data_IF_495377992588
#
_entry.id   IF_495377992588
#
_cell.length_a   1.000
_cell.length_b   1.000
_cell.length_c   1.000
_cell.angle_alpha   90.00
_cell.angle_beta   90.00
_cell.angle_gamma   90.00
#
_symmetry.space_group_name_H-M   'P 1'
#
loop_
_entity.id
_entity.type
_entity.pdbx_description
1 polymer ?
#
# COMPACT_ATOMS: atom_id res chain seq x y z
N UNK A 1 47.17 -49.21 44.53
CA UNK A 1 45.89 -49.67 44.35
C UNK A 1 45.33 -48.56 44.39
N UNK A 2 44.76 -48.42 42.88
CA UNK A 2 43.90 -47.10 42.60
C UNK A 2 42.28 -47.58 42.07
N UNK A 3 41.67 -47.15 42.60
CA UNK A 3 40.47 -47.08 42.82
C UNK A 3 39.53 -46.33 41.57
N UNK A 4 39.43 -47.36 40.01
CA UNK A 4 38.16 -46.47 38.75
C UNK A 4 37.11 -46.14 39.43
N UNK A 5 36.77 -45.02 39.76
CA UNK A 5 35.12 -44.19 39.52
C UNK A 5 34.65 -44.46 38.45
N UNK A 6 33.75 -44.76 38.12
CA UNK A 6 32.98 -45.61 36.79
C UNK A 6 32.08 -43.98 36.36
N UNK A 7 32.31 -43.01 35.54
CA UNK A 7 31.45 -42.14 35.31
C UNK A 7 30.16 -42.48 34.83
N UNK A 8 28.83 -42.25 35.21
CA UNK A 8 27.37 -42.67 34.65
C UNK A 8 26.79 -42.03 33.82
N UNK A 9 26.41 -42.36 32.91
CA UNK A 9 26.09 -41.83 31.60
C UNK A 9 24.75 -40.82 32.10
N UNK A 10 24.90 -39.49 30.98
CA UNK A 10 24.00 -39.05 31.02
C UNK A 10 22.35 -39.37 30.46
N UNK A 11 21.24 -39.47 31.42
CA UNK A 11 20.06 -40.24 31.01
C UNK A 11 19.23 -39.08 29.16
N UNK A 12 19.15 -40.00 28.35
CA UNK A 12 18.38 -39.74 27.17
C UNK A 12 17.22 -38.76 27.84
N UNK A 13 16.96 -37.44 27.28
CA UNK A 13 15.82 -36.85 27.27
C UNK A 13 15.10 -37.65 26.03
N UNK A 14 13.96 -38.35 25.95
CA UNK A 14 13.27 -38.60 25.09
C UNK A 14 12.69 -37.40 23.79
N UNK A 15 13.39 -37.72 22.67
CA UNK A 15 12.80 -36.97 21.82
C UNK A 15 11.69 -36.96 20.92
N UNK A 16 10.93 -38.02 21.68
CA UNK A 16 9.92 -38.81 20.78
C UNK A 16 8.39 -38.22 20.94
N UNK A 17 7.96 -37.36 21.57
CA UNK A 17 7.10 -36.79 22.17
C UNK A 17 6.33 -35.47 20.74
N UNK A 18 7.43 -35.24 19.85
CA UNK A 18 6.80 -33.64 19.34
C UNK A 18 6.53 -34.14 17.81
N UNK A 19 6.53 -35.33 16.97
CA UNK A 19 6.33 -36.07 15.77
C UNK A 19 5.18 -36.66 15.65
N UNK A 20 3.73 -36.53 16.43
CA UNK A 20 2.78 -37.05 16.47
C UNK A 20 1.24 -36.19 16.04
N UNK A 21 1.63 -35.26 15.33
CA UNK A 21 0.43 -34.02 15.04
C UNK A 21 0.32 -33.65 13.41
N UNK A 22 0.79 -34.60 12.49
CA UNK A 22 0.57 -34.52 11.25
C UNK A 22 0.34 -35.92 10.63
N UNK A 23 -0.67 -36.82 10.82
CA UNK A 23 -1.54 -37.88 10.30
C UNK A 23 -2.89 -38.09 11.06
N UNK A 24 -3.67 -36.69 10.40
CA UNK A 24 -5.02 -37.27 10.17
C UNK A 24 -5.38 -36.10 9.17
N UNK A 25 -5.55 -36.97 8.00
CA UNK A 25 -6.33 -36.29 6.82
C UNK A 25 -7.66 -36.13 7.25
N UNK A 26 -8.16 -35.12 7.22
CA UNK A 26 -9.58 -34.21 7.76
C UNK A 26 -9.97 -34.60 6.51
N UNK A 27 -11.65 -35.43 6.10
CA UNK A 27 -11.95 -35.97 5.62
C UNK A 27 -13.09 -35.16 4.84
N UNK A 28 -13.58 -33.97 5.38
CA UNK A 28 -14.19 -32.81 5.21
C UNK A 28 -14.37 -31.95 6.13
N UNK A 29 -14.86 -30.66 5.56
CA UNK A 29 -14.12 -29.57 5.86
C UNK A 29 -16.12 -29.02 6.03
N UNK A 30 -16.60 -28.25 7.07
CA UNK A 30 -18.02 -27.96 7.10
C UNK A 30 -18.05 -26.59 7.74
N UNK A 31 -18.30 -25.60 7.41
CA UNK A 31 -18.46 -24.03 8.09
C UNK A 31 -19.88 -23.51 7.62
N UNK A 32 -20.52 -23.04 8.18
CA UNK A 32 -21.79 -22.08 8.34
C UNK A 32 -20.88 -20.33 8.55
N UNK A 33 -21.31 -19.57 7.46
CA UNK A 33 -20.69 -17.81 7.50
C UNK A 33 -21.67 -17.26 7.27
N UNK A 34 -22.01 -15.86 7.97
CA UNK A 34 -22.96 -14.89 7.16
C UNK A 34 -22.51 -14.40 5.93
N UNK A 35 -23.01 -14.09 5.09
CA UNK A 35 -22.48 -13.86 3.50
C UNK A 35 -21.69 -12.46 3.49
N UNK A 36 -21.65 -11.32 4.86
CA UNK A 36 -21.11 -9.91 4.79
C UNK A 36 -20.18 -10.12 5.51
N UNK A 37 -19.76 -11.11 6.40
CA UNK A 37 -18.10 -11.43 6.55
C UNK A 37 -17.53 -12.25 5.98
N UNK A 38 -18.14 -13.30 4.98
CA UNK A 38 -17.14 -14.31 3.98
C UNK A 38 -16.81 -13.32 2.89
N UNK A 39 -17.66 -12.54 2.49
CA UNK A 39 -17.60 -11.59 1.32
C UNK A 39 -16.41 -10.56 1.94
N UNK A 40 -16.52 -9.71 2.96
CA UNK A 40 -15.31 -8.54 3.22
C UNK A 40 -13.95 -9.46 3.47
N UNK A 41 -14.12 -10.94 4.03
CA UNK A 41 -12.82 -11.46 4.28
C UNK A 41 -11.91 -11.64 2.51
N UNK A 42 -12.78 -12.55 2.07
CA UNK A 42 -12.51 -12.89 0.40
C UNK A 42 -11.85 -11.32 -0.20
N UNK A 43 -12.97 -10.33 -0.05
CA UNK A 43 -11.99 -9.09 -0.71
C UNK A 43 -10.69 -8.33 -0.42
N UNK A 44 -10.46 -8.68 0.63
CA UNK A 44 -9.93 -8.20 1.86
C UNK A 44 -8.72 -9.45 1.30
N UNK A 45 -8.54 -10.46 1.30
CA UNK A 45 -7.30 -11.45 1.06
C UNK A 45 -7.13 -11.93 -0.93
N UNK A 46 -8.15 -11.00 -1.66
CA UNK A 46 -8.11 -10.83 -2.86
C UNK A 46 -7.61 -9.87 -3.35
N UNK A 47 -6.59 -9.11 -2.38
CA UNK A 47 -5.23 -7.69 -3.22
C UNK A 47 -4.25 -8.94 -3.11
N UNK A 48 -4.44 -9.81 -2.51
CA UNK A 48 -2.61 -10.67 -2.74
C UNK A 48 -2.57 -11.80 -3.69
N UNK A 49 -3.88 -12.04 -4.44
CA UNK A 49 -4.16 -12.58 -5.50
C UNK A 49 -3.45 -12.49 -6.90
N UNK A 50 -1.86 -12.95 -7.09
CA UNK A 50 -1.62 -12.50 -8.46
C UNK A 50 -2.41 -12.48 -9.81
N UNK A 51 -2.28 -11.21 -10.00
CA UNK A 51 -3.26 -11.19 -11.80
C UNK A 51 -2.55 -12.50 -12.86
N UNK A 52 -0.96 -12.66 -12.56
CA UNK A 52 -0.67 -13.41 -13.58
C UNK A 52 0.21 -14.68 -13.31
N UNK A 53 0.53 -16.04 -12.93
CA UNK A 53 1.56 -16.75 -12.00
C UNK A 53 1.45 -17.72 -12.59
N UNK A 54 2.75 -18.62 -12.95
CA UNK A 54 2.78 -19.88 -12.95
C UNK A 54 2.82 -21.24 -12.21
N UNK A 55 2.45 -20.76 -10.73
CA UNK A 55 1.93 -21.78 -10.02
C UNK A 55 0.30 -21.20 -9.67
N UNK A 56 -0.45 -22.19 -9.92
CA UNK A 56 -1.96 -22.16 -10.37
C UNK A 56 -2.39 -22.18 -8.53
N UNK A 57 -2.07 -22.84 -7.97
CA UNK A 57 -2.52 -22.49 -6.33
C UNK A 57 -2.61 -21.36 -5.92
N UNK A 58 -1.65 -20.53 -6.21
CA UNK A 58 -1.81 -18.84 -5.92
C UNK A 58 -2.78 -18.16 -6.70
N UNK A 59 -3.42 -18.24 -7.82
CA UNK A 59 -4.83 -18.16 -7.77
C UNK A 59 -5.93 -18.55 -6.72
N UNK A 60 -5.67 -19.52 -6.51
CA UNK A 60 -6.72 -19.48 -4.61
C UNK A 60 -6.50 -18.64 -3.90
N UNK A 61 -7.68 -18.41 -3.11
CA UNK A 61 -7.68 -18.73 -1.84
C UNK A 61 -7.69 -19.63 -0.99
N UNK A 62 -6.50 -20.16 0.25
CA UNK A 62 -6.59 -21.02 1.20
C UNK A 62 -7.99 -20.58 2.12
N UNK A 63 -8.74 -21.41 2.73
CA UNK A 63 -9.83 -21.62 3.77
C UNK A 63 -9.14 -22.44 4.35
N UNK A 64 -8.74 -22.59 5.82
CA UNK A 64 -8.20 -23.19 6.91
C UNK A 64 -9.03 -22.67 8.32
N UNK A 65 -9.77 -24.13 8.40
CA UNK A 65 -11.22 -24.06 9.67
C UNK A 65 -10.02 -25.07 10.47
N UNK A 66 -8.54 -25.27 10.74
CA UNK A 66 -7.74 -25.91 11.74
C UNK A 66 -7.54 -25.63 13.02
N UNK A 67 -7.31 -23.71 12.93
CA UNK A 67 -7.00 -23.37 14.15
C UNK A 67 -8.26 -23.33 15.11
N UNK A 68 -9.52 -23.16 14.53
CA UNK A 68 -10.62 -23.52 15.55
C UNK A 68 -11.04 -22.23 15.24
N UNK A 69 -10.60 -21.03 14.29
CA UNK A 69 -11.45 -20.12 13.41
C UNK A 69 -11.57 -20.22 11.99
N UNK A 70 -12.28 -19.56 11.15
CA UNK A 70 -12.02 -19.44 9.84
C UNK A 70 -11.26 -18.72 9.07
N UNK A 71 -10.11 -19.15 8.51
CA UNK A 71 -8.68 -17.90 7.87
C UNK A 71 -9.14 -18.22 6.90
N UNK A 72 -8.44 -17.36 6.34
CA UNK A 72 -8.91 -16.96 4.81
C UNK A 72 -7.42 -16.56 4.30
N UNK A 73 -6.27 -16.90 3.46
CA UNK A 73 -4.89 -16.50 2.73
C UNK A 73 -5.02 -16.34 1.88
N UNK A 74 -4.45 -15.35 1.36
CA UNK A 74 -3.97 -15.20 -0.22
C UNK A 74 -2.38 -14.98 -0.16
N UNK A 75 -1.96 -15.15 -1.54
CA UNK A 75 -0.48 -14.77 -1.38
C UNK A 75 0.59 -14.55 -2.85
N UNK A 76 1.12 -14.31 -3.32
CA UNK A 76 1.89 -13.77 -3.87
C UNK A 76 3.18 -14.43 -4.14
N UNK A 77 3.64 -14.54 -2.90
CA UNK A 77 5.48 -14.56 -2.77
C UNK A 77 6.34 -13.16 -2.40
N UNK A 78 5.47 -12.52 -3.15
CA UNK A 78 5.42 -11.04 -2.04
C UNK A 78 5.02 -10.08 -1.42
N UNK A 79 3.63 -10.49 -1.06
CA UNK A 79 2.44 -10.14 -0.47
C UNK A 79 1.57 -11.16 -0.26
N UNK A 80 1.46 -11.10 0.96
CA UNK A 80 0.57 -12.36 1.40
C UNK A 80 -0.33 -11.55 2.43
N UNK A 81 -1.85 -12.04 2.23
CA UNK A 81 -2.76 -11.10 3.54
C UNK A 81 -3.76 -12.36 4.01
N UNK A 82 -3.81 -12.73 5.10
CA UNK A 82 -4.68 -13.67 6.07
C UNK A 82 -5.48 -13.03 6.69
N UNK A 83 -6.67 -13.07 6.99
CA UNK A 83 -7.69 -12.71 7.36
C UNK A 83 -8.62 -13.68 7.69
N UNK A 84 -8.84 -13.23 9.88
CA UNK A 84 -9.99 -14.54 10.36
C UNK A 84 -11.61 -13.73 10.06
N UNK A 85 -12.35 -14.64 9.36
CA UNK A 85 -14.02 -14.32 9.40
C UNK A 85 -14.48 -14.71 10.35
N UNK A 86 -15.62 -14.31 11.09
CA UNK A 86 -16.78 -14.77 12.46
C UNK A 86 -17.81 -16.07 11.55
N UNK A 87 -17.77 -16.94 12.36
CA UNK A 87 -18.54 -18.73 11.74
C UNK A 87 -18.64 -19.43 12.55
N UNK A 88 -19.59 -20.74 12.42
CA UNK A 88 -19.13 -21.72 12.77
C UNK A 88 -18.59 -22.81 12.45
N UNK A 89 -17.99 -23.67 12.70
CA UNK A 89 -16.78 -24.58 12.16
C UNK A 89 -17.64 -25.36 12.72
N UNK A 90 -18.24 -26.46 11.97
CA UNK A 90 -18.72 -27.42 12.17
C UNK A 90 -17.96 -28.83 12.09
N UNK A 91 -17.20 -29.40 10.91
CA UNK A 91 -16.02 -29.52 10.79
C UNK A 91 -14.43 -29.26 10.09
N UNK A 92 -13.66 -29.39 10.83
CA UNK A 92 -12.31 -28.51 10.51
C UNK A 92 -11.40 -29.63 9.10
N UNK A 93 -10.89 -28.37 8.36
CA UNK A 93 -10.17 -29.20 7.58
C UNK A 93 -9.65 -27.41 6.35
N UNK A 94 -8.99 -27.99 5.52
CA UNK A 94 -8.32 -27.20 4.23
C UNK A 94 -8.48 -27.05 3.31
N UNK A 95 -9.04 -26.01 2.48
CA UNK A 95 -9.49 -26.06 1.09
C UNK A 95 -8.86 -24.96 0.44
N UNK A 96 -7.98 -25.07 -0.92
CA UNK A 96 -7.76 -24.10 -1.91
C UNK A 96 -9.24 -23.63 -3.01
N UNK A 97 -9.39 -22.31 -2.85
CA UNK A 97 -10.99 -22.20 -3.87
C UNK A 97 -10.20 -21.86 -4.89
N UNK A 98 -10.70 -21.66 -6.17
CA UNK A 98 -10.47 -20.60 -7.10
C UNK A 98 -10.63 -19.25 -6.51
N UNK A 99 -9.93 -18.25 -6.43
CA UNK A 99 -9.94 -16.66 -5.63
C UNK A 99 -11.24 -16.09 -6.64
N UNK A 100 -11.27 -16.24 -7.76
CA UNK A 100 -12.03 -15.18 -9.10
C UNK A 100 -13.75 -15.75 -8.85
N UNK A 101 -13.76 -17.11 -8.58
CA UNK A 101 -14.79 -18.32 -9.27
C UNK A 101 -15.57 -17.80 -7.78
N UNK A 102 -15.01 -18.21 -6.59
CA UNK A 102 -15.53 -17.84 -5.26
C UNK A 102 -16.18 -17.02 -5.09
N UNK A 103 -15.49 -15.88 -5.14
CA UNK A 103 -15.52 -13.94 -4.58
C UNK A 103 -16.94 -13.45 -5.43
N UNK A 104 -17.09 -13.96 -6.88
CA UNK A 104 -17.72 -14.08 -7.70
C UNK A 104 -19.41 -14.66 -7.12
N UNK A 105 -19.08 -16.05 -7.00
CA UNK A 105 -20.43 -17.03 -6.35
C UNK A 105 -20.80 -16.17 -5.14
N UNK A 106 -19.99 -15.70 -4.14
CA UNK A 106 -20.60 -15.06 -2.69
C UNK A 106 -20.83 -13.64 -2.68
N UNK A 107 -20.21 -13.22 -3.45
CA UNK A 107 -20.69 -11.80 -4.10
C UNK A 107 -22.17 -11.87 -4.73
N UNK A 108 -22.86 -13.08 -5.19
CA UNK A 108 -24.10 -13.03 -6.34
C UNK A 108 -24.82 -13.69 -5.38
N UNK A 109 -24.80 -14.54 -4.17
CA UNK A 109 -25.57 -15.52 -3.34
C UNK A 109 -26.55 -14.05 -2.34
N UNK A 110 -27.80 -14.71 -2.23
CA UNK A 110 -28.47 -14.19 -1.35
C UNK A 110 -28.16 -13.43 0.12
N UNK A 111 -27.82 -12.37 0.85
CA UNK A 111 -27.85 -12.10 1.92
C UNK A 111 -28.44 -12.70 3.01
N UNK A 112 -27.51 -14.08 3.56
CA UNK A 112 -28.20 -15.06 4.67
C UNK A 112 -26.94 -15.50 4.97
N UNK A 113 -27.27 -16.63 5.67
CA UNK A 113 -25.51 -17.58 5.78
C UNK A 113 -25.22 -18.08 4.74
N UNK A 114 -24.25 -18.80 4.31
CA UNK A 114 -23.58 -19.47 3.34
C UNK A 114 -22.97 -21.04 4.43
N UNK A 115 -23.20 -21.96 3.93
CA UNK A 115 -22.59 -22.91 4.08
C UNK A 115 -21.72 -23.51 3.22
N UNK A 116 -20.58 -23.72 3.99
CA UNK A 116 -19.53 -24.43 2.34
C UNK A 116 -19.03 -25.63 3.17
N UNK A 117 -19.47 -26.91 2.27
CA UNK A 117 -19.00 -28.01 2.63
C UNK A 117 -18.09 -28.87 1.49
N UNK A 118 -16.55 -29.25 1.68
CA UNK A 118 -15.69 -29.89 0.72
C UNK A 118 -15.56 -31.54 1.55
N UNK A 119 -15.36 -32.17 0.12
CA UNK A 119 -15.07 -33.76 0.45
C UNK A 119 -13.38 -33.88 0.20
N UNK A 120 -13.26 -35.21 0.58
CA UNK A 120 -12.15 -35.46 0.28
C UNK A 120 -11.57 -35.44 -0.95
N UNK A 121 -12.37 -35.61 -2.19
CA UNK A 121 -11.76 -35.50 -3.57
C UNK A 121 -11.50 -33.69 -4.10
N UNK A 122 -11.75 -32.62 -2.99
CA UNK A 122 -11.85 -31.11 -2.98
C UNK A 122 -12.99 -30.81 -3.64
N UNK A 123 -13.77 -31.54 -3.62
CA UNK A 123 -15.21 -31.02 -4.15
C UNK A 123 -16.38 -30.14 -3.31
N UNK A 124 -16.60 -28.72 -3.59
CA UNK A 124 -16.92 -27.80 -2.67
C UNK A 124 -18.20 -27.16 -3.35
N UNK A 125 -18.76 -27.99 -2.19
CA UNK A 125 -20.86 -27.22 -2.32
C UNK A 125 -20.77 -25.82 -1.12
N UNK A 126 -21.25 -25.40 -2.17
CA UNK A 126 -21.50 -23.79 -1.75
C UNK A 126 -23.03 -23.56 -1.54
N UNK A 127 -23.99 -23.29 -0.37
CA UNK A 127 -24.98 -23.36 -0.12
C UNK A 127 -25.64 -22.16 0.52
N UNK A 128 -26.39 -21.38 -0.43
CA UNK A 128 -27.49 -20.58 0.59
C UNK A 128 -28.88 -20.08 0.54
N UNK A 129 -29.82 -20.09 1.13
CA UNK A 129 -31.08 -20.33 0.84
C UNK A 129 -31.76 -21.74 -0.33
N UNK A 130 -31.92 -21.42 -1.58
CA UNK A 130 -32.08 -22.39 -2.20
C UNK A 130 -30.95 -22.51 -3.57
N UNK A 131 -30.20 -21.78 -3.69
CA UNK A 131 -29.17 -21.50 -4.19
C UNK A 131 -27.58 -22.80 -3.62
N UNK A 132 -27.13 -23.29 -5.00
CA UNK A 132 -26.51 -24.16 -4.87
C UNK A 132 -25.04 -24.27 -5.82
N UNK A 133 -23.86 -24.54 -5.29
CA UNK A 133 -22.89 -24.56 -6.40
C UNK A 133 -22.43 -25.41 -6.10
N UNK A 134 -21.18 -26.25 -6.71
CA UNK A 134 -20.64 -26.91 -6.62
C UNK A 134 -19.45 -26.60 -7.27
N UNK A 135 -18.04 -26.60 -7.16
CA UNK A 135 -16.81 -26.28 -7.72
C UNK A 135 -15.93 -27.35 -7.21
N UNK A 136 -14.86 -27.15 -7.85
CA UNK A 136 -13.51 -28.35 -7.73
C UNK A 136 -12.86 -27.14 -6.77
N UNK A 137 -12.00 -27.56 -5.96
CA UNK A 137 -10.93 -26.84 -5.04
C UNK A 137 -9.82 -27.83 -5.42
N UNK A 138 -8.70 -27.58 -4.86
CA UNK A 138 -6.85 -28.32 -4.40
C UNK A 138 -6.81 -28.60 -3.70
N UNK A 139 -5.73 -29.42 -3.03
CA UNK A 139 -5.08 -29.40 -1.81
C UNK A 139 -4.53 -28.71 -0.91
N UNK A 140 -5.25 -27.69 -0.06
CA UNK A 140 -4.82 -27.23 0.84
C UNK A 140 -3.08 -27.30 1.13
N UNK A 141 -2.75 -28.55 1.50
CA UNK A 141 -1.62 -28.98 1.89
C UNK A 141 -0.41 -28.21 1.01
N UNK A 142 -0.67 -27.89 -0.03
CA UNK A 142 0.60 -27.26 -1.58
C UNK A 142 0.66 -26.08 -1.62
N UNK A 143 -0.65 -25.52 -0.76
CA UNK A 143 -0.66 -23.99 -0.49
C UNK A 143 0.88 -23.25 0.45
N UNK A 144 1.66 -22.31 -0.26
CA UNK A 144 2.42 -20.94 0.40
C UNK A 144 1.56 -20.55 1.29
N UNK A 145 1.32 -21.00 3.26
CA UNK A 145 1.68 -20.36 3.77
C UNK A 145 2.13 -19.04 4.13
N UNK A 146 1.85 -18.31 4.91
CA UNK A 146 2.53 -16.61 5.24
C UNK A 146 3.65 -17.50 6.21
N UNK A 147 4.77 -16.66 6.19
CA UNK A 147 6.01 -17.11 7.40
C UNK A 147 5.36 -16.17 8.43
N UNK A 148 5.92 -17.19 9.97
CA UNK A 148 5.88 -16.85 10.94
C UNK A 148 6.79 -16.00 10.94
N UNK A 149 6.29 -14.45 11.90
CA UNK A 149 7.20 -13.53 12.09
C UNK A 149 6.89 -12.93 13.28
N UNK A 150 8.05 -12.48 13.78
CA UNK A 150 8.34 -12.20 15.41
C UNK A 150 7.73 -10.59 15.28
N UNK A 151 6.90 -10.67 16.52
CA UNK A 151 6.29 -9.59 16.61
C UNK A 151 6.37 -8.45 17.64
N UNK A 152 7.83 -7.85 17.77
CA UNK A 152 8.84 -7.26 18.42
C UNK A 152 8.41 -5.79 17.75
N UNK A 153 8.39 -5.32 19.31
CA UNK A 153 8.54 -3.58 18.69
C UNK A 153 8.00 -3.31 17.45
N UNK A 154 6.42 -3.07 17.71
CA UNK A 154 5.90 -2.64 16.92
C UNK A 154 5.42 -1.13 17.18
N UNK A 155 5.10 -0.96 15.51
CA UNK A 155 5.12 0.95 15.78
C UNK A 155 3.45 0.88 15.07
N UNK A 156 2.40 2.02 16.11
CA UNK A 156 1.37 1.93 16.37
C UNK A 156 1.10 3.33 15.84
N UNK A 157 -0.04 3.28 14.65
CA UNK A 157 -0.88 4.50 14.12
C UNK A 157 -1.63 4.12 13.46
N UNK A 158 -2.84 5.28 13.57
CA UNK A 158 -4.45 4.90 13.41
C UNK A 158 -4.48 4.44 11.90
N UNK A 159 -5.19 3.46 11.57
CA UNK A 159 -5.55 3.00 10.39
C UNK A 159 -5.84 4.44 8.93
N UNK A 160 -6.52 5.46 9.68
CA UNK A 160 -6.95 6.71 8.81
C UNK A 160 -5.87 7.44 8.84
N UNK A 161 -4.48 7.68 9.70
CA UNK A 161 -3.75 8.09 9.27
C UNK A 161 -2.72 7.84 8.40
N UNK A 162 -2.41 6.20 8.41
CA UNK A 162 -1.60 5.56 7.52
C UNK A 162 -2.15 5.64 5.82
N UNK A 163 -3.70 5.48 5.95
CA UNK A 163 -4.48 5.38 4.65
C UNK A 163 -3.95 7.12 4.06
N UNK A 164 -3.81 7.83 4.72
CA UNK A 164 -3.52 9.53 4.27
C UNK A 164 -2.51 9.91 3.74
N UNK A 165 -1.32 9.12 4.61
CA UNK A 165 -0.10 9.33 4.29
C UNK A 165 0.32 8.51 3.11
N UNK A 166 -0.31 7.29 3.05
CA UNK A 166 -0.07 6.75 1.74
C UNK A 166 -0.34 7.45 0.25
N UNK A 167 -1.67 8.04 0.58
CA UNK A 167 -2.79 8.54 -0.08
C UNK A 167 -1.97 9.76 -0.70
N UNK A 168 -1.19 10.61 -0.14
CA UNK A 168 -0.14 11.72 0.03
C UNK A 168 1.06 11.61 -0.86
N UNK A 169 1.48 10.12 -1.10
CA UNK A 169 2.96 10.11 -1.17
C UNK A 169 3.12 9.46 -2.41
N UNK A 170 1.81 7.81 -2.64
CA UNK A 170 2.27 6.86 -3.57
C UNK A 170 2.21 7.87 -4.78
N UNK A 171 1.63 8.52 -5.28
CA UNK A 171 1.71 8.55 -6.69
C UNK A 171 3.01 9.53 -7.46
N UNK A 172 3.99 9.57 -6.35
CA UNK A 172 4.85 10.00 -7.31
C UNK A 172 6.42 8.75 -6.95
N UNK A 173 6.14 6.98 -6.56
CA UNK A 173 6.73 6.16 -7.03
C UNK A 173 6.97 6.13 -9.01
N UNK A 174 7.92 5.76 -9.02
CA UNK A 174 8.01 5.00 -10.53
C UNK A 174 7.04 3.90 -10.98
N UNK A 175 6.46 3.91 -12.28
CA UNK A 175 5.89 2.45 -12.20
C UNK A 175 6.58 1.63 -12.79
N UNK A 176 8.28 1.83 -13.21
CA UNK A 176 8.80 0.41 -14.30
C UNK A 176 10.32 0.48 -13.04
N UNK A 177 10.54 -0.92 -12.85
CA UNK A 177 11.88 -1.17 -12.43
C UNK A 177 13.15 -0.77 -12.47
N UNK A 178 13.50 -0.27 -13.46
CA UNK A 178 14.67 0.19 -13.64
C UNK A 178 15.81 0.81 -12.71
N UNK A 179 15.19 1.07 -11.46
CA UNK A 179 15.62 1.02 -10.16
C UNK A 179 14.63 0.79 -9.36
N UNK A 180 14.47 -0.49 -8.50
CA UNK A 180 13.54 -1.03 -7.80
C UNK A 180 12.87 -0.01 -6.83
N UNK A 181 14.10 0.57 -6.25
CA UNK A 181 13.69 1.34 -5.20
C UNK A 181 13.02 2.78 -5.38
N UNK A 182 13.01 3.35 -6.54
CA UNK A 182 11.95 4.06 -7.02
C UNK A 182 10.43 3.50 -7.21
N UNK A 183 10.03 2.78 -7.58
CA UNK A 183 8.90 1.67 -7.27
C UNK A 183 8.51 1.18 -5.79
N UNK A 184 8.70 1.97 -4.60
CA UNK A 184 8.56 1.75 -3.44
C UNK A 184 8.16 2.78 -2.36
N UNK A 185 7.90 3.22 -1.09
CA UNK A 185 8.09 4.53 -0.61
C UNK A 185 9.40 3.56 0.45
N UNK A 186 10.18 4.69 0.99
CA UNK A 186 10.46 4.87 2.32
C UNK A 186 9.90 5.51 3.23
N UNK A 187 10.27 4.48 4.14
CA UNK A 187 9.39 4.92 5.74
C UNK A 187 10.65 5.13 6.54
N UNK A 188 10.72 6.33 6.97
CA UNK A 188 11.69 6.36 7.97
C UNK A 188 11.14 6.96 9.46
N UNK A 189 11.66 6.07 10.40
CA UNK A 189 11.22 6.34 11.91
C UNK A 189 12.25 6.63 12.56
N UNK A 190 12.26 8.02 13.44
CA UNK A 190 13.12 9.00 14.48
C UNK A 190 12.50 9.61 15.49
N UNK A 191 12.34 8.73 16.53
CA UNK A 191 12.04 9.29 17.37
C UNK A 191 10.15 9.20 17.54
N UNK A 192 10.07 10.11 17.64
CA UNK A 192 8.31 9.87 17.29
C UNK A 192 7.63 10.77 16.26
N UNK A 193 8.64 10.86 14.84
CA UNK A 193 8.42 11.13 13.86
C UNK A 193 8.33 9.66 12.65
N UNK A 194 7.76 10.12 12.14
CA UNK A 194 7.16 9.09 10.41
C UNK A 194 7.46 9.95 9.72
N UNK A 195 8.52 9.54 8.75
CA UNK A 195 8.43 10.15 7.56
C UNK A 195 8.47 9.19 6.01
N UNK A 196 7.57 9.79 5.11
CA UNK A 196 7.29 8.85 4.27
C UNK A 196 7.59 10.07 3.10
N UNK A 197 8.00 8.63 2.03
CA UNK A 197 9.13 9.33 0.67
C UNK A 197 8.58 8.62 -0.35
N UNK A 198 8.03 9.28 -1.38
CA UNK A 198 8.23 8.44 -2.44
C UNK A 198 8.97 9.33 -3.30
N UNK A 199 9.86 9.13 -4.90
CA UNK A 199 10.12 9.64 -6.30
C UNK A 199 10.20 9.04 -7.40
N UNK A 200 10.20 9.55 -8.52
CA UNK A 200 10.27 9.02 -9.63
C UNK A 200 11.44 9.52 -10.57
N UNK A 201 12.40 9.95 -9.75
CA UNK A 201 13.49 10.97 -10.61
C UNK A 201 12.99 12.69 -11.53
N UNK A 202 11.55 12.72 -11.17
CA UNK A 202 11.06 14.36 -11.59
C UNK A 202 10.41 14.77 -10.10
N UNK A 203 10.13 14.12 -9.65
CA UNK A 203 8.97 14.64 -8.36
C UNK A 203 9.85 13.69 -7.32
N UNK A 204 9.43 14.58 -5.87
CA UNK A 204 9.29 13.81 -4.56
C UNK A 204 8.51 14.32 -3.91
N UNK A 205 7.91 13.34 -3.44
CA UNK A 205 6.99 13.57 -2.18
C UNK A 205 7.15 13.20 -1.05
N UNK A 206 6.97 14.07 0.10
CA UNK A 206 7.75 13.66 1.52
C UNK A 206 6.04 14.24 2.39
N UNK A 207 5.67 13.12 3.47
CA UNK A 207 4.72 13.25 4.59
C UNK A 207 5.36 13.11 5.87
N UNK A 208 5.26 14.22 6.54
CA UNK A 208 6.09 13.86 7.96
C UNK A 208 4.92 13.85 8.81
N UNK A 209 4.56 12.80 9.93
CA UNK A 209 3.35 13.08 10.79
C UNK A 209 4.03 12.64 12.34
N UNK A 210 3.08 13.10 13.00
CA UNK A 210 3.52 12.65 14.87
C UNK A 210 3.39 11.63 15.17
N UNK A 211 3.74 10.16 15.51
CA UNK A 211 3.60 9.14 16.04
C UNK A 211 3.28 9.67 17.44
N UNK A 212 2.07 8.65 18.06
CA UNK A 212 1.57 8.62 19.39
C UNK A 212 3.11 8.56 20.47
N UNK A 213 4.08 7.59 20.40
CA UNK A 213 4.90 6.60 21.19
C UNK A 213 6.61 6.82 20.22
N UNK A 214 7.58 7.19 21.01
CA UNK A 214 8.93 7.15 20.34
C UNK A 214 9.64 5.93 20.16
N UNK A 215 9.92 5.41 19.37
CA UNK A 215 10.97 4.44 18.64
C UNK A 215 12.02 4.56 17.97
N UNK A 216 12.69 3.16 18.19
CA UNK A 216 14.19 3.49 17.52
C UNK A 216 14.14 4.16 16.21
N UNK A 217 15.73 4.55 15.80
CA UNK A 217 15.53 4.96 14.17
C UNK A 217 15.32 3.53 13.55
N UNK A 218 14.75 3.58 12.00
CA UNK A 218 14.17 3.07 11.48
C UNK A 218 14.19 3.28 10.04
N UNK A 219 14.73 3.16 9.22
CA UNK A 219 14.88 2.90 7.58
C UNK A 219 14.12 1.83 6.58
N UNK A 220 13.20 1.43 6.29
CA UNK A 220 12.50 0.47 4.81
C UNK A 220 11.99 1.66 3.89
N UNK A 221 12.01 0.17 2.94
CA UNK A 221 11.56 0.90 1.87
C UNK A 221 10.84 -0.44 1.30
N UNK A 222 9.08 0.09 1.68
CA UNK A 222 7.86 -0.20 1.51
C UNK A 222 7.89 -0.56 -0.04
N UNK A 223 7.57 -1.61 -0.72
CA UNK A 223 7.17 -1.34 -2.43
C UNK A 223 5.66 -1.52 -2.68
N UNK A 224 5.26 -0.24 -3.66
CA UNK A 224 4.36 0.61 -3.87
C UNK A 224 3.10 -0.09 -3.99
N UNK A 225 3.28 -1.33 -4.73
CA UNK A 225 2.02 -2.47 -4.61
C UNK A 225 1.76 -2.71 -3.11
N UNK A 226 2.12 -3.03 -2.14
CA UNK A 226 2.01 -3.50 -1.31
C UNK A 226 1.28 -2.05 -0.18
N UNK A 227 1.81 -1.12 0.04
CA UNK A 227 1.06 0.31 0.35
C UNK A 227 -0.51 0.28 -0.48
N UNK A 228 -0.79 0.19 -2.17
CA UNK A 228 -1.26 0.12 -2.44
C UNK A 228 -2.73 -0.30 -2.01
N UNK A 229 -2.37 -1.54 -2.08
CA UNK A 229 -3.23 -2.83 -1.70
C UNK A 229 -3.60 -2.42 0.21
N UNK A 230 -3.10 -2.17 0.63
CA UNK A 230 -3.00 -2.24 2.02
C UNK A 230 -3.87 -0.33 2.46
N UNK A 231 -3.59 0.21 1.61
CA UNK A 231 -4.46 1.41 1.86
C UNK A 231 -5.89 1.57 0.99
N UNK A 232 -6.34 0.10 0.59
CA UNK A 232 -7.80 -0.34 0.17
C UNK A 232 -8.23 -1.04 1.12
N UNK A 233 -8.08 -1.80 2.27
CA UNK A 233 -8.21 -2.33 3.23
C UNK A 233 -8.68 -2.14 4.43
N UNK A 234 -7.53 -1.02 4.70
CA UNK A 234 -7.58 0.34 5.86
C UNK A 234 -8.67 0.86 6.01
N UNK A 235 -9.42 0.76 7.39
CA UNK A 235 -10.83 1.70 7.55
C UNK A 235 -10.24 3.40 7.22
N UNK A 236 -11.68 3.78 7.11
CA UNK A 236 -11.27 5.30 7.46
C UNK A 236 -11.26 5.86 8.52
N UNK A 237 -11.48 4.90 9.53
CA UNK A 237 -11.54 5.29 11.21
C UNK A 237 -9.92 5.89 11.62
N UNK A 238 -10.66 6.99 12.56
CA UNK A 238 -9.29 7.29 13.34
C UNK A 238 -8.91 6.69 14.76
N UNK A 239 -10.16 6.25 15.34
CA UNK A 239 -10.29 5.39 16.74
C UNK A 239 -9.63 3.74 16.04
N UNK A 240 -9.24 3.35 15.23
CA UNK A 240 -8.61 2.25 14.86
C UNK A 240 -7.19 2.41 14.26
N UNK A 241 -6.38 1.07 15.39
CA UNK A 241 -4.74 1.63 14.43
C UNK A 241 -4.72 0.27 13.81
N UNK A 242 -3.22 0.40 13.37
CA UNK A 242 -2.38 -0.93 12.28
C UNK A 242 -1.23 -0.42 13.44
N UNK A 243 -0.97 -1.71 13.59
CA UNK A 243 0.65 -2.05 14.00
C UNK A 243 1.71 -2.34 12.94
N UNK A 244 2.75 -1.81 12.71
CA UNK A 244 4.00 -2.26 11.88
C UNK A 244 4.52 -3.01 12.54
N UNK A 245 5.47 -4.15 11.93
CA UNK A 245 6.59 -4.69 12.65
C UNK A 245 7.41 -4.93 11.42
N UNK A 246 9.03 -4.26 11.51
CA UNK A 246 9.54 -4.85 10.52
C UNK A 246 10.53 -6.38 10.98
N UNK A 247 11.28 -6.63 10.03
CA UNK A 247 12.45 -7.62 9.99
C UNK A 247 13.16 -7.39 8.88
N UNK A 248 14.50 -7.66 8.87
CA UNK A 248 15.26 -7.21 7.69
C UNK A 248 14.79 -7.18 6.36
N UNK A 249 13.72 -7.96 6.06
CA UNK A 249 13.09 -8.51 5.06
C UNK A 249 11.97 -8.57 4.73
N UNK A 250 11.09 -7.71 5.76
CA UNK A 250 9.73 -8.33 5.54
C UNK A 250 9.39 -6.96 6.12
N UNK A 251 8.08 -6.56 6.02
CA UNK A 251 7.07 -5.61 6.87
C UNK A 251 5.72 -6.77 6.75
N UNK A 252 5.25 -6.52 8.54
CA UNK A 252 3.92 -6.87 9.10
C UNK A 252 3.10 -5.73 9.43
N UNK A 253 1.55 -5.80 8.43
CA UNK A 253 0.76 -4.36 9.00
C UNK A 253 0.01 -5.50 9.56
N UNK A 254 -0.39 -5.08 10.98
CA UNK A 254 -1.48 -6.45 11.39
C UNK A 254 -2.90 -4.94 11.89
N UNK A 255 -4.23 -5.36 11.88
CA UNK A 255 -5.72 -4.43 12.13
C UNK A 255 -6.60 -5.35 11.92
N UNK A 256 -7.47 -5.25 12.84
CA UNK A 256 -8.66 -5.94 12.67
C UNK A 256 -8.39 -7.00 13.24
N UNK A 257 -8.43 -7.63 12.38
CA UNK A 257 -8.63 -9.65 12.23
C UNK A 257 -7.75 -9.59 11.00
N UNK A 258 -6.99 -8.56 10.13
CA UNK A 258 -6.49 -8.82 9.37
C UNK A 258 -4.64 -8.62 9.85
N UNK A 259 -3.78 -9.45 8.88
CA UNK A 259 -2.67 -9.67 8.77
C UNK A 259 -2.24 -9.46 7.29
N UNK A 260 -0.96 -8.46 6.89
CA UNK A 260 -0.35 -8.56 5.71
C UNK A 260 0.77 -9.17 6.26
N UNK A 261 1.52 -9.52 4.72
CA UNK A 261 3.44 -9.76 5.52
C UNK A 261 3.49 -9.31 3.73
N UNK A 262 4.70 -8.03 3.52
CA UNK A 262 5.07 -8.33 2.61
C UNK A 262 6.46 -8.23 2.67
N UNK A 263 7.29 -8.69 1.39
CA UNK A 263 8.68 -8.39 1.34
C UNK A 263 9.21 -6.48 1.68
N UNK A 264 10.02 -6.10 1.74
CA UNK A 264 10.78 -5.32 1.77
C UNK A 264 11.48 -5.09 0.31
N UNK A 265 11.92 -3.77 -0.56
CA UNK A 265 12.89 -3.71 -0.90
C UNK A 265 14.32 -3.70 -0.42
N UNK A 266 15.63 -4.05 -1.11
CA UNK A 266 16.27 -3.88 -0.37
C UNK A 266 17.43 -2.50 -0.86
N UNK A 267 18.24 -2.34 -0.24
CA UNK A 267 18.96 -1.11 -0.56
C UNK A 267 18.95 0.34 -0.21
N UNK A 268 19.88 0.96 -0.33
CA UNK A 268 19.87 2.05 0.29
C UNK A 268 19.11 3.08 -0.36
N UNK A 269 18.36 4.10 0.13
CA UNK A 269 17.60 4.75 -0.32
C UNK A 269 18.26 6.25 -1.04
N UNK A 270 17.70 6.99 -1.51
CA UNK A 270 18.44 8.33 -2.01
C UNK A 270 18.46 9.09 -1.06
N UNK A 271 19.56 9.81 -1.05
CA UNK A 271 19.74 10.69 0.00
C UNK A 271 19.12 12.67 -0.09
N UNK A 272 17.69 12.46 -0.17
CA UNK A 272 16.63 13.44 -0.07
C UNK A 272 16.97 14.46 0.35
N UNK A 273 17.51 14.39 1.63
CA UNK A 273 18.47 15.74 2.24
C UNK A 273 19.32 16.70 1.57
N UNK A 274 20.07 16.33 0.55
CA UNK A 274 20.56 17.18 -0.71
C UNK A 274 19.63 17.94 -1.62
N UNK A 275 18.69 17.07 -1.92
CA UNK A 275 17.90 17.70 -2.99
C UNK A 275 16.96 18.55 -2.06
N UNK A 276 16.40 18.85 -0.85
CA UNK A 276 15.64 19.81 -0.35
C UNK A 276 16.54 21.07 0.42
N UNK A 277 16.49 22.40 -0.49
CA UNK A 277 16.35 23.49 -0.31
C UNK A 277 15.96 24.55 0.42
N UNK A 278 15.86 25.11 1.36
CA UNK A 278 14.99 26.24 2.30
C UNK A 278 14.88 27.62 1.03
N UNK A 279 16.04 27.91 0.28
CA UNK A 279 16.07 28.95 -0.49
C UNK A 279 14.97 28.80 -1.62
N UNK A 280 14.83 30.60 -1.36
CA UNK A 280 13.82 30.82 -2.41
C UNK A 280 14.40 32.41 -3.05
N UNK A 281 13.83 32.75 -4.39
CA UNK A 281 13.40 33.97 -4.59
C UNK A 281 12.51 34.20 -4.98
N UNK A 282 11.26 33.91 -4.76
CA UNK A 282 9.99 34.11 -5.54
C UNK A 282 9.57 32.77 -4.13
N UNK A 283 8.09 33.23 -3.49
CA UNK A 283 7.31 33.07 -3.00
C UNK A 283 5.78 33.34 -3.50
N UNK A 284 4.98 32.36 -4.28
CA UNK A 284 3.55 32.77 -4.27
C UNK A 284 2.59 31.41 -3.41
N UNK A 285 1.29 32.54 -2.70
CA UNK A 285 0.23 32.48 -2.20
C UNK A 285 -0.72 32.41 -2.94
N UNK A 286 -1.63 31.33 -3.24
CA UNK A 286 -2.82 31.03 -4.29
C UNK A 286 -3.41 30.13 -3.67
N UNK A 287 -4.85 30.08 -4.29
CA UNK A 287 -6.21 29.34 -3.98
C UNK A 287 -5.87 27.47 -4.22
N UNK A 288 -6.00 26.67 -4.21
CA UNK A 288 -5.85 25.82 -4.68
C UNK A 288 -6.46 24.79 -5.58
N UNK A 289 -7.40 25.45 -5.37
CA UNK A 289 -8.62 25.03 -6.05
C UNK A 289 -8.86 25.63 -7.42
N UNK A 290 -8.41 26.64 -7.71
CA UNK A 290 -8.25 27.90 -8.52
C UNK A 290 -6.98 27.33 -9.37
N UNK A 291 -6.50 27.20 -8.83
CA UNK A 291 -5.05 26.49 -9.58
C UNK A 291 -5.32 25.51 -10.36
N UNK A 292 -5.81 24.17 -9.45
CA UNK A 292 -6.05 22.95 -9.73
C UNK A 292 -6.82 23.11 -11.08
N UNK A 293 -8.11 23.26 -11.00
CA UNK A 293 -8.63 23.92 -11.96
C UNK A 293 -8.52 24.59 -12.97
N UNK A 294 -8.09 25.51 -13.17
CA UNK A 294 -6.90 25.47 -14.43
C UNK A 294 -6.15 24.87 -14.96
N UNK A 295 -5.43 24.32 -14.13
CA UNK A 295 -4.40 23.72 -14.73
C UNK A 295 -5.13 21.93 -15.32
N UNK A 296 -6.25 21.12 -14.93
CA UNK A 296 -7.31 20.38 -15.31
C UNK A 296 -7.73 20.95 -16.54
N UNK A 297 -7.98 21.68 -16.46
CA UNK A 297 -8.82 22.65 -18.46
C UNK A 297 -7.30 22.59 -19.02
N UNK A 298 -6.00 22.62 -18.67
CA UNK A 298 -5.28 22.68 -19.35
C UNK A 298 -4.90 21.70 -20.50
N UNK A 299 -5.22 20.39 -19.19
CA UNK A 299 -4.72 19.07 -19.80
C UNK A 299 -5.88 18.86 -20.87
N UNK A 300 -7.04 19.42 -21.17
CA UNK A 300 -8.07 19.07 -22.24
C UNK A 300 -7.39 19.57 -23.38
N UNK A 301 -5.82 20.15 -23.44
CA UNK A 301 -5.57 20.55 -24.78
C UNK A 301 -4.40 19.46 -25.00
N UNK A 302 -4.02 18.46 -23.85
CA UNK A 302 -2.81 17.61 -24.02
C UNK A 302 -3.26 16.15 -24.01
N UNK A 303 -2.24 15.46 -25.08
CA UNK A 303 -3.13 13.94 -25.82
C UNK A 303 -2.78 13.05 -25.22
N UNK A 304 -2.73 11.94 -24.40
CA UNK A 304 -2.43 10.78 -23.93
C UNK A 304 -0.80 10.69 -24.42
N UNK A 305 -0.10 10.61 -23.48
CA UNK A 305 1.81 10.49 -24.32
C UNK A 305 2.16 11.53 -24.33
N UNK A 306 1.14 12.64 -24.81
CA UNK A 306 2.34 14.17 -24.99
C UNK A 306 2.81 15.07 -24.01
N UNK A 307 4.56 15.13 -23.69
CA UNK A 307 5.30 15.99 -22.90
C UNK A 307 4.76 17.01 -22.98
N UNK A 308 3.78 18.05 -23.30
CA UNK A 308 3.24 19.28 -23.33
C UNK A 308 3.51 20.31 -22.17
N UNK A 309 4.20 20.91 -21.62
CA UNK A 309 4.10 22.18 -20.73
C UNK A 309 3.21 22.90 -20.33
N UNK A 310 3.28 23.04 -19.19
CA UNK A 310 2.48 24.04 -19.30
C UNK A 310 3.45 24.92 -18.92
N UNK A 311 3.75 26.47 -19.39
CA UNK A 311 3.87 27.36 -19.05
C UNK A 311 3.26 28.38 -18.22
N UNK A 312 4.21 28.63 -17.05
CA UNK A 312 3.70 29.43 -15.69
C UNK A 312 4.20 30.98 -16.04
N UNK A 313 3.76 31.95 -15.69
CA UNK A 313 4.22 33.12 -15.99
C UNK A 313 3.87 33.86 -14.88
N UNK A 314 4.94 34.20 -13.42
CA UNK A 314 4.23 34.95 -12.97
C UNK A 314 4.89 36.18 -12.59
N UNK A 315 3.84 36.90 -12.10
CA UNK A 315 4.51 38.44 -12.16
C UNK A 315 3.73 39.07 -10.70
N UNK A 316 3.20 40.18 -10.63
CA UNK A 316 2.77 40.88 -9.06
C UNK A 316 1.52 40.65 -9.66
N UNK A 317 1.19 39.83 -8.12
CA UNK A 317 -0.62 40.05 -8.30
C UNK A 317 -1.15 38.72 -9.18
N UNK A 318 -0.36 38.04 -10.13
CA UNK A 318 -1.29 37.29 -10.91
C UNK A 318 0.16 36.27 -11.56
N UNK A 319 -1.07 35.08 -11.54
CA UNK A 319 -0.29 33.87 -12.24
C UNK A 319 -0.93 33.17 -13.81
N UNK A 320 -0.49 33.65 -14.87
CA UNK A 320 -0.83 33.19 -16.26
C UNK A 320 -0.36 32.01 -16.25
N UNK A 321 -1.30 31.05 -16.87
CA UNK A 321 -0.94 29.95 -17.20
C UNK A 321 -1.28 29.61 -18.67
N UNK A 322 -0.65 29.23 -19.06
CA UNK A 322 -0.68 29.03 -20.76
C UNK A 322 0.31 27.70 -21.47
N UNK A 323 -0.88 27.00 -22.46
CA UNK A 323 -0.45 25.64 -22.93
C UNK A 323 -0.90 26.07 -24.37
N UNK A 324 -0.03 25.64 -24.96
CA UNK A 324 -0.28 25.46 -26.86
C UNK A 324 0.39 23.84 -27.24
N UNK A 325 -0.67 23.78 -27.90
CA UNK A 325 -0.75 22.59 -28.73
C UNK A 325 -1.21 21.86 -29.86
N UNK A 326 -1.00 21.19 -30.67
CA UNK A 326 -1.75 20.89 -32.08
C UNK A 326 -3.22 20.88 -31.95
N UNK A 327 -3.46 20.39 -30.55
CA UNK A 327 -5.51 20.68 -30.66
C UNK A 327 -5.54 22.19 -30.52
N UNK A 328 -4.98 22.91 -30.03
CA UNK A 328 -5.42 24.71 -29.54
C UNK A 328 -4.64 25.05 -28.58
N UNK A 329 -4.96 26.06 -28.31
CA UNK A 329 -4.05 27.04 -26.85
C UNK A 329 -5.32 27.21 -25.80
N UNK A 330 -4.38 27.18 -24.61
CA UNK A 330 -5.19 27.71 -23.68
C UNK A 330 -4.26 29.14 -22.72
N UNK A 331 -4.97 30.22 -22.94
CA UNK A 331 -4.88 31.67 -21.58
C UNK A 331 -5.28 31.60 -20.55
N UNK A 332 -5.03 31.19 -19.23
CA UNK A 332 -5.88 31.44 -18.13
C UNK A 332 -4.86 32.59 -17.16
N UNK A 333 -5.38 33.16 -16.50
CA UNK A 333 -5.10 34.13 -15.21
C UNK A 333 -5.75 34.16 -13.95
N UNK A 334 -5.04 33.83 -13.11
CA UNK A 334 -5.22 33.51 -11.74
C UNK A 334 -4.41 34.86 -10.65
N UNK A 335 -5.34 35.55 -9.66
CA UNK A 335 -4.97 36.29 -8.31
C UNK A 335 -4.13 35.62 -7.90
N UNK A 336 -2.75 36.16 -7.34
CA UNK A 336 -2.07 36.01 -6.52
C UNK A 336 -1.36 36.42 -5.14
N UNK A 337 -0.96 36.01 -4.23
CA UNK A 337 0.02 37.10 -3.51
C UNK A 337 1.20 36.60 -3.41
N UNK A 338 2.38 37.57 -4.51
CA UNK A 338 3.45 37.22 -4.61
C UNK A 338 4.62 37.79 -3.64
N UNK A 339 5.67 37.34 -3.42
CA UNK A 339 7.24 37.69 -2.80
C UNK A 339 8.01 37.81 -3.87
N UNK A 340 9.35 38.34 -3.84
CA UNK A 340 10.13 38.18 -5.03
C UNK A 340 10.08 38.56 -6.02
N UNK A 341 11.07 37.96 -7.17
CA UNK A 341 11.31 38.06 -8.61
C UNK A 341 10.13 37.76 -9.40
N UNK A 342 9.40 38.27 -10.52
CA UNK A 342 8.95 37.53 -11.52
C UNK A 342 9.82 36.45 -12.22
N UNK A 343 8.91 35.38 -12.80
CA UNK A 343 9.38 33.88 -12.61
C UNK A 343 8.76 33.50 -14.32
N UNK A 344 9.38 32.71 -15.08
CA UNK A 344 8.71 32.31 -16.11
C UNK A 344 9.03 30.37 -16.08
N UNK A 345 8.60 30.06 -15.63
CA UNK A 345 9.00 28.39 -15.73
C UNK A 345 7.53 27.10 -16.24
N UNK A 346 8.24 26.23 -16.89
CA UNK A 346 7.15 25.04 -17.42
C UNK A 346 7.52 24.07 -16.56
N UNK A 347 5.80 23.23 -16.70
CA UNK A 347 5.63 21.89 -15.63
C UNK A 347 5.22 20.84 -16.67
N UNK A 348 5.18 19.93 -16.45
CA UNK A 348 4.54 18.81 -16.40
C UNK A 348 2.78 18.68 -15.90
N UNK A 349 1.98 19.11 -16.23
CA UNK A 349 1.00 19.85 -15.67
C UNK A 349 0.11 18.79 -14.46
N UNK A 350 0.61 17.71 -15.16
CA UNK A 350 -0.08 16.01 -14.39
C UNK A 350 0.54 15.72 -12.75
N UNK A 351 1.65 16.27 -12.78
CA UNK A 351 2.60 16.03 -11.63
C UNK A 351 2.28 17.72 -10.50
N UNK A 352 1.91 18.72 -11.30
CA UNK A 352 1.35 19.52 -10.39
C UNK A 352 -0.36 19.05 -9.75
N UNK A 353 -1.02 18.75 -10.59
CA UNK A 353 -2.33 17.95 -10.26
C UNK A 353 -2.59 16.86 -9.32
N UNK A 354 -1.40 16.07 -9.36
CA UNK A 354 -1.27 15.24 -8.04
C UNK A 354 -0.86 15.46 -6.99
N UNK A 355 -0.30 16.03 -6.82
CA UNK A 355 0.06 16.81 -5.77
C UNK A 355 -0.80 18.31 -5.37
N UNK A 356 -1.86 18.90 -5.77
CA UNK A 356 -2.70 19.29 -5.58
C UNK A 356 -3.61 18.69 -5.06
N UNK A 357 -3.90 17.59 -5.48
CA UNK A 357 -5.10 16.69 -5.36
C UNK A 357 -4.59 16.41 -3.90
N UNK A 358 -4.09 16.18 -3.10
CA UNK A 358 -3.88 15.61 -1.95
C UNK A 358 -3.39 16.43 -0.65
N UNK A 359 -3.17 17.63 -1.50
CA UNK A 359 -3.39 18.88 -0.26
C UNK A 359 -4.58 19.39 0.51
N UNK A 360 -5.03 19.19 1.51
CA UNK A 360 -6.03 19.51 2.31
C UNK A 360 -6.22 21.15 2.33
N UNK A 361 -5.10 21.96 2.45
CA UNK A 361 -5.13 23.59 2.41
C UNK A 361 -5.60 24.09 1.61
N UNK A 362 -6.57 24.65 1.86
CA UNK A 362 -7.36 25.55 0.97
C UNK A 362 -6.21 27.02 -0.13
N UNK A 363 -5.19 27.59 0.73
CA UNK A 363 -4.49 28.19 0.12
C UNK A 363 -3.39 27.31 0.63
N UNK A 364 -2.40 27.64 -0.46
CA UNK A 364 -1.05 26.79 -0.54
C UNK A 364 0.18 27.60 -1.02
N UNK A 365 1.10 27.52 -0.44
CA UNK A 365 2.72 28.06 -0.93
C UNK A 365 3.61 27.51 -1.92
N UNK A 366 3.97 28.20 -3.01
CA UNK A 366 4.95 27.53 -3.81
C UNK A 366 6.59 28.64 -3.71
N UNK A 367 7.49 27.72 -3.71
CA UNK A 367 8.50 28.66 -3.95
C UNK A 367 9.31 27.97 -5.10
N UNK A 368 9.84 29.15 -5.60
CA UNK A 368 10.62 29.01 -6.44
C UNK A 368 12.10 29.71 -6.36
N UNK A 369 13.19 29.19 -7.08
CA UNK A 369 14.29 30.17 -7.22
C UNK A 369 14.84 30.93 -8.47
N UNK A 370 14.07 29.63 -9.80
CA UNK A 370 14.91 30.17 -11.23
C UNK A 370 13.70 29.19 -11.90
N UNK A 371 14.28 29.38 -13.38
CA UNK A 371 13.17 28.81 -14.20
C UNK A 371 13.78 27.22 -14.36
N UNK A 372 14.96 26.96 -14.10
CA UNK A 372 15.43 25.18 -13.85
C UNK A 372 15.86 24.94 -13.06
N UNK A 373 15.47 25.56 -11.83
CA UNK A 373 15.71 24.71 -10.09
C UNK A 373 14.24 24.02 -9.72
N UNK A 374 14.50 23.34 -8.74
CA UNK A 374 12.74 22.76 -8.66
C UNK A 374 12.14 23.55 -8.05
N UNK A 375 10.52 23.66 -8.27
CA UNK A 375 9.37 23.78 -7.55
C UNK A 375 9.38 22.95 -6.31
N UNK A 376 9.49 23.81 -5.25
CA UNK A 376 8.68 23.35 -4.01
C UNK A 376 7.62 23.91 -3.60
N UNK A 377 6.15 22.86 -3.36
CA UNK A 377 4.66 23.30 -2.61
C UNK A 377 5.22 22.40 -1.36
N UNK A 378 4.65 23.20 -0.23
CA UNK A 378 5.00 22.87 0.75
C UNK A 378 4.24 23.94 2.18
N UNK A 379 4.03 23.57 3.22
CA UNK A 379 2.89 24.31 4.14
C UNK A 379 4.46 25.10 5.48
N UNK A 380 4.49 26.19 6.05
CA UNK A 380 4.94 26.23 6.97
C UNK A 380 6.07 25.25 7.78
N UNK A 381 5.07 24.64 8.61
CA UNK A 381 5.59 23.20 9.01
C UNK A 381 6.16 22.36 8.17
N UNK A 382 6.57 22.07 7.34
CA UNK A 382 6.96 21.40 6.62
C UNK A 382 6.64 19.90 6.86
N UNK A 383 5.45 19.50 7.14
CA UNK A 383 4.27 18.41 7.44
C UNK A 383 4.41 17.66 5.76
N UNK A 384 4.09 18.39 4.73
CA UNK A 384 4.27 17.97 3.32
C UNK A 384 5.37 19.02 2.90
N UNK A 385 5.88 17.98 1.82
CA UNK A 385 6.85 18.67 0.54
C UNK A 385 6.63 18.20 -0.38
N UNK A 386 6.58 18.72 -1.73
CA UNK A 386 6.13 18.41 -3.15
C UNK A 386 7.24 19.24 -3.99
N UNK A 387 8.27 18.06 -4.32
CA UNK A 387 9.27 18.69 -5.10
C UNK A 387 9.53 18.26 -6.11
N UNK A 388 8.90 19.23 -7.61
CA UNK A 388 8.87 19.16 -8.90
C UNK A 388 9.65 19.81 -10.07
N UNK A 389 10.74 18.96 -10.59
CA UNK A 389 11.37 19.72 -11.64
C UNK A 389 10.47 20.02 -12.65
N UNK A 390 11.08 21.22 -13.13
CA UNK A 390 10.31 22.16 -14.61
C UNK A 390 10.84 21.06 -15.78
N UNK A 391 10.38 21.54 -16.68
CA UNK A 391 11.04 20.71 -17.99
C UNK A 391 11.34 22.35 -19.41
N UNK A 392 11.92 21.95 -19.65
CA UNK A 392 12.44 22.88 -20.46
C UNK A 392 11.12 22.91 -21.80
N UNK A 393 11.07 24.42 -22.16
CA UNK A 393 10.28 25.07 -23.65
C UNK A 393 10.89 25.79 -23.86
N UNK A 394 10.15 26.24 -25.27
CA UNK A 394 10.15 27.34 -26.24
C UNK A 394 9.40 27.98 -25.68
N UNK A 395 9.67 29.70 -25.53
CA UNK A 395 8.37 30.64 -25.77
C UNK A 395 8.73 31.04 -27.48
N UNK A 396 7.64 30.26 -27.99
CA UNK A 396 7.12 31.37 -29.46
C UNK A 396 6.77 32.45 -29.41
#
# INVERSE_FOLDING_TARGET
MARRVSLENPVDVDKSQNTQLKEGSFSHMKFICPKSELLNGLQVVSKAVPAKTTMTILECILVDCTPGCIKLTANDMELGIETIVEGTIEEPGVIALDAKIFLEIVRKLPDNDITILSDNSYQTLITCEKAKFNIAGKCGDDFAYLPEIERSNSIVVSQFTLKEVIRQTIFSIADNDNNRLMTGELFEINGDELKVVSLDGHRISIRKIQLKDTYEPQKVVIPGKTLNEVSKILSGETEKDVSLFFTDNQVVFEFDQTTVVSRLIEGEYFRIDQMLSSDYETKVTINKRELLSCIDRATLLVKEGDKKPIIINITDGLMELKINSAIGSMDEQIDIEKSGKDLMIGFNPRFLIDALRVIDDEQITIYLVNPKAPCFIRNEENSYIYLILPVNFTTV
#
